data_IF_789509403400
#
_entry.id   IF_789509403400
#
_cell.length_a   1.000
_cell.length_b   1.000
_cell.length_c   1.000
_cell.angle_alpha   90.00
_cell.angle_beta   90.00
_cell.angle_gamma   90.00
#
_symmetry.space_group_name_H-M   'P 1'
#
loop_
_entity.id
_entity.type
_entity.pdbx_description
1 polymer ?
#
# COMPACT_ATOMS: atom_id res chain seq x y z
N UNK A 1 46.51 -12.63 -40.57
CA UNK A 1 45.50 -11.86 -40.39
C UNK A 1 44.11 -13.12 -40.91
N UNK A 2 43.44 -13.32 -39.27
CA UNK A 2 43.15 -12.23 -38.32
C UNK A 2 42.74 -13.04 -37.14
N UNK A 3 43.00 -11.60 -36.31
CA UNK A 3 42.56 -11.91 -34.73
C UNK A 3 41.26 -12.83 -34.17
N UNK A 4 41.46 -13.80 -33.40
CA UNK A 4 41.53 -13.69 -31.86
C UNK A 4 41.03 -12.15 -30.93
N UNK A 5 40.23 -12.69 -30.58
CA UNK A 5 39.40 -12.29 -29.35
C UNK A 5 38.27 -13.40 -28.37
N UNK A 6 38.98 -13.91 -27.64
CA UNK A 6 37.85 -14.48 -26.81
C UNK A 6 37.82 -13.69 -25.39
N UNK A 7 37.35 -13.01 -24.67
CA UNK A 7 37.46 -12.08 -23.75
C UNK A 7 36.89 -12.72 -22.35
N UNK A 8 38.13 -14.04 -21.83
CA UNK A 8 37.94 -14.34 -20.29
C UNK A 8 37.86 -12.66 -19.64
N UNK A 9 36.48 -12.42 -19.09
CA UNK A 9 36.98 -11.22 -18.36
C UNK A 9 37.17 -11.92 -16.32
N UNK A 10 38.64 -11.99 -16.44
CA UNK A 10 39.29 -12.09 -14.60
C UNK A 10 38.66 -11.14 -13.77
N UNK A 11 37.92 -12.36 -12.98
CA UNK A 11 37.59 -11.25 -11.50
C UNK A 11 38.96 -11.12 -10.91
N UNK A 12 39.03 -9.49 -11.33
CA UNK A 12 39.29 -9.07 -10.22
C UNK A 12 38.57 -8.50 -8.79
N UNK A 13 39.78 -9.20 -7.42
CA UNK A 13 39.34 -8.74 -6.42
C UNK A 13 39.05 -7.49 -5.65
N UNK A 14 37.93 -6.71 -5.81
CA UNK A 14 37.48 -5.39 -5.55
C UNK A 14 36.67 -5.41 -4.45
N UNK A 15 36.70 -5.18 -3.35
CA UNK A 15 36.20 -4.84 -2.86
C UNK A 15 34.85 -3.69 -2.73
N UNK A 16 34.09 -4.88 -3.54
CA UNK A 16 32.16 -4.15 -3.79
C UNK A 16 31.59 -3.93 -2.58
N UNK A 17 31.82 -2.55 -2.27
CA UNK A 17 31.04 -1.84 -1.75
C UNK A 17 29.90 -2.02 -2.73
N UNK A 18 28.83 -3.07 -2.52
CA UNK A 18 27.80 -3.10 -2.72
C UNK A 18 27.27 -1.62 -2.84
N UNK A 19 26.91 -0.80 -3.48
CA UNK A 19 25.98 0.26 -3.19
C UNK A 19 24.69 -0.35 -3.39
N UNK A 20 23.77 -0.67 -2.35
CA UNK A 20 22.90 -0.66 -1.78
C UNK A 20 22.09 -0.22 -2.77
N UNK A 21 20.98 -0.72 -3.74
CA UNK A 21 20.45 -0.81 -5.02
C UNK A 21 19.20 -0.19 -4.10
N UNK A 22 19.00 0.98 -3.84
CA UNK A 22 17.68 1.71 -3.47
C UNK A 22 16.14 1.12 -4.48
N UNK A 23 15.65 0.30 -3.88
CA UNK A 23 14.56 0.01 -4.58
C UNK A 23 13.08 0.79 -4.26
N UNK A 24 12.33 1.33 -5.26
CA UNK A 24 11.23 2.00 -4.59
C UNK A 24 10.51 2.41 -6.07
N UNK A 25 9.75 0.99 -5.91
CA UNK A 25 8.61 0.33 -7.11
C UNK A 25 7.69 -0.20 -6.83
N UNK A 26 6.67 -0.77 -7.82
CA UNK A 26 5.51 -1.86 -7.62
C UNK A 26 6.86 -3.09 -7.37
N UNK A 27 6.24 -3.83 -7.00
CA UNK A 27 6.77 -5.23 -7.92
C UNK A 27 5.49 -6.42 -7.82
N UNK A 28 5.19 -7.49 -7.89
CA UNK A 28 4.83 -8.14 -8.53
C UNK A 28 4.22 -8.94 -7.26
N UNK A 29 2.41 -8.70 -6.99
CA UNK A 29 1.75 -9.59 -5.97
C UNK A 29 2.04 -11.45 -6.16
N UNK A 30 2.55 -11.78 -7.28
CA UNK A 30 3.35 -13.43 -7.42
C UNK A 30 3.79 -13.78 -6.16
N UNK A 31 3.73 -15.02 -5.56
CA UNK A 31 4.47 -15.35 -4.63
C UNK A 31 5.83 -15.63 -4.99
N UNK A 32 6.50 -16.74 -6.07
CA UNK A 32 7.61 -16.83 -6.60
C UNK A 32 8.63 -15.40 -7.04
N UNK A 33 7.82 -14.36 -7.89
CA UNK A 33 8.60 -13.45 -7.50
C UNK A 33 8.67 -12.76 -6.29
N UNK A 34 7.89 -12.44 -5.63
CA UNK A 34 8.34 -12.00 -3.89
C UNK A 34 9.39 -12.62 -3.72
N UNK A 35 9.26 -14.20 -3.83
CA UNK A 35 10.59 -15.24 -2.97
C UNK A 35 12.36 -14.56 -3.37
N UNK A 36 11.89 -14.31 -4.76
CA UNK A 36 13.16 -13.97 -5.82
C UNK A 36 14.05 -12.84 -5.17
N UNK A 37 12.69 -11.51 -4.90
CA UNK A 37 13.36 -10.60 -4.88
C UNK A 37 13.23 -10.21 -2.96
N UNK A 38 12.81 -11.18 -2.25
CA UNK A 38 13.16 -11.49 -0.75
C UNK A 38 14.67 -12.78 -0.60
N UNK A 39 14.94 -13.00 -1.31
CA UNK A 39 16.15 -13.64 -1.61
C UNK A 39 17.86 -12.89 -1.54
N UNK A 40 17.00 -11.81 -2.60
CA UNK A 40 18.35 -10.63 -2.71
C UNK A 40 18.42 -9.88 -2.30
N UNK A 41 16.92 -9.15 -1.58
CA UNK A 41 17.04 -7.89 -1.01
C UNK A 41 16.94 -8.16 0.91
N UNK A 42 16.72 -9.58 1.49
CA UNK A 42 16.81 -9.32 2.21
C UNK A 42 15.47 -8.81 3.36
N UNK A 43 15.08 -7.81 2.70
CA UNK A 43 14.31 -7.23 3.86
C UNK A 43 12.86 -7.04 3.48
N UNK A 44 12.63 -6.98 1.77
CA UNK A 44 11.19 -7.53 1.19
C UNK A 44 10.85 -8.96 1.45
N UNK A 45 9.57 -8.87 1.81
CA UNK A 45 8.08 -10.23 2.32
C UNK A 45 8.85 -11.21 1.19
N UNK A 46 9.00 -11.91 1.59
CA UNK A 46 9.21 -13.77 0.80
C UNK A 46 7.60 -14.20 0.38
N UNK A 47 7.65 -15.73 -0.03
CA UNK A 47 6.54 -15.79 -0.51
C UNK A 47 5.29 -16.30 1.01
N UNK A 48 6.36 -16.69 1.86
CA UNK A 48 5.42 -16.95 3.06
C UNK A 48 5.25 -15.92 4.25
N UNK A 49 6.08 -14.79 4.02
CA UNK A 49 6.01 -13.71 4.57
C UNK A 49 4.79 -12.36 4.09
N UNK A 50 4.06 -12.61 3.24
CA UNK A 50 3.11 -12.18 2.51
C UNK A 50 2.15 -12.88 2.96
N UNK A 51 1.64 -14.04 3.51
CA UNK A 51 0.82 -14.69 3.74
C UNK A 51 0.24 -14.48 5.43
N UNK A 52 -0.93 -13.97 5.89
CA UNK A 52 -1.52 -13.92 7.29
C UNK A 52 -1.64 -15.26 7.87
N UNK A 53 -0.84 -15.36 9.13
CA UNK A 53 -0.79 -16.93 10.02
C UNK A 53 -2.60 -17.02 9.95
N UNK A 54 -2.73 -18.39 10.50
CA UNK A 54 -4.20 -18.99 10.98
C UNK A 54 -4.61 -17.28 12.45
N UNK A 55 -3.37 -17.15 12.98
CA UNK A 55 -4.17 -16.22 14.35
C UNK A 55 -3.85 -14.95 14.13
N UNK A 56 -3.00 -14.37 12.85
CA UNK A 56 -3.40 -13.02 12.32
C UNK A 56 -4.96 -13.11 11.25
N UNK A 57 -5.22 -14.11 10.87
CA UNK A 57 -6.63 -14.10 10.25
C UNK A 57 -7.76 -14.42 10.89
N UNK A 58 -7.63 -14.87 12.25
CA UNK A 58 -8.61 -14.78 13.43
C UNK A 58 -8.88 -13.47 13.66
N UNK A 59 -7.16 -13.01 14.45
CA UNK A 59 -7.83 -11.75 14.65
C UNK A 59 -8.40 -10.50 13.75
N UNK A 60 -7.78 -10.90 12.50
CA UNK A 60 -8.30 -9.66 11.73
C UNK A 60 -10.17 -10.32 11.60
N UNK A 61 -10.70 -11.35 11.30
CA UNK A 61 -11.74 -11.34 11.61
C UNK A 61 -12.69 -10.96 12.46
N UNK A 62 -11.82 -10.99 13.87
CA UNK A 62 -12.56 -11.03 14.91
C UNK A 62 -12.74 -9.24 14.87
N UNK A 63 -11.99 -8.41 14.84
CA UNK A 63 -11.60 -7.29 14.30
C UNK A 63 -12.53 -5.93 13.45
N UNK A 64 -12.44 -7.76 12.18
CA UNK A 64 -14.06 -7.19 11.13
C UNK A 64 -15.38 -6.79 11.51
N UNK A 65 -15.47 -8.17 12.36
CA UNK A 65 -16.69 -8.38 13.14
C UNK A 65 -17.43 -7.30 14.10
N UNK A 66 -16.27 -7.02 14.65
CA UNK A 66 -16.61 -5.80 16.02
C UNK A 66 -17.05 -4.52 15.33
N UNK A 67 -16.28 -4.46 14.18
CA UNK A 67 -16.24 -2.75 13.38
C UNK A 67 -18.02 -3.18 12.52
N UNK A 68 -17.92 -4.34 11.81
CA UNK A 68 -19.20 -4.25 11.51
C UNK A 68 -20.11 -4.08 12.33
N UNK A 69 -20.16 -3.89 13.55
CA UNK A 69 -20.94 -4.33 14.60
C UNK A 69 -21.39 -2.67 15.04
N UNK A 70 -20.81 -1.64 14.70
CA UNK A 70 -20.41 -0.30 14.66
C UNK A 70 -20.48 0.40 13.36
N UNK A 71 -20.02 -0.25 12.57
CA UNK A 71 -20.11 0.62 11.12
C UNK A 71 -20.66 -0.04 10.35
N UNK A 72 -21.49 0.51 9.30
CA UNK A 72 -22.44 -0.17 8.61
C UNK A 72 -22.02 -0.65 7.30
N UNK A 73 -20.32 -0.26 7.03
CA UNK A 73 -19.14 -1.35 6.00
C UNK A 73 -17.86 -0.85 6.43
N UNK A 74 -16.76 -2.06 6.31
CA UNK A 74 -15.66 -1.81 6.00
C UNK A 74 -15.26 -0.11 5.52
N UNK A 75 -15.91 0.31 4.20
CA UNK A 75 -15.54 1.82 3.59
C UNK A 75 -15.99 2.24 4.60
N UNK A 76 -17.12 2.45 5.24
CA UNK A 76 -17.58 3.54 6.32
C UNK A 76 -16.36 3.68 7.72
N UNK A 77 -15.70 2.66 8.05
CA UNK A 77 -15.06 2.53 8.94
C UNK A 77 -13.33 3.14 8.26
N UNK A 78 -12.84 2.96 7.09
CA UNK A 78 -12.17 3.89 6.43
C UNK A 78 -11.93 5.58 6.04
N UNK A 79 -13.51 5.78 5.41
CA UNK A 79 -13.93 6.99 5.61
C UNK A 79 -13.64 8.03 6.93
N UNK A 80 -14.91 7.14 7.90
CA UNK A 80 -14.33 7.99 9.01
C UNK A 80 -13.38 8.16 9.49
N UNK A 81 -12.21 6.81 9.74
CA UNK A 81 -11.20 6.89 10.67
C UNK A 81 -10.47 7.72 10.19
N UNK A 82 -9.82 7.22 8.62
CA UNK A 82 -8.70 7.86 7.77
C UNK A 82 -8.70 8.90 7.83
N UNK A 83 -9.95 9.06 6.76
CA UNK A 83 -9.95 10.00 5.70
C UNK A 83 -10.57 11.63 6.80
N UNK A 84 -11.30 11.20 8.45
CA UNK A 84 -12.11 12.06 8.72
C UNK A 84 -13.45 12.25 8.38
N UNK A 85 -14.34 11.87 7.06
CA UNK A 85 -15.67 12.33 7.15
C UNK A 85 -15.99 12.07 8.45
N UNK A 86 -17.47 12.85 8.14
CA UNK A 86 -18.77 12.69 9.23
C UNK A 86 -19.28 11.44 8.67
N UNK A 87 -19.74 11.10 9.83
CA UNK A 87 -20.63 9.99 9.70
C UNK A 87 -22.04 10.01 10.08
N UNK A 88 -23.28 9.73 9.84
CA UNK A 88 -24.60 9.42 10.59
C UNK A 88 -24.90 8.03 10.72
N UNK A 89 -25.66 8.25 12.25
CA UNK A 89 -26.45 6.79 12.95
C UNK A 89 -27.46 6.56 11.51
N UNK A 90 -27.51 5.37 11.03
CA UNK A 90 -28.54 4.47 10.00
C UNK A 90 -28.63 3.27 11.36
N UNK A 91 -30.05 3.08 11.39
CA UNK A 91 -31.11 2.00 11.63
C UNK A 91 -32.13 2.92 12.56
N UNK A 92 -32.58 2.01 13.88
CA UNK A 92 -33.12 2.16 14.69
C UNK A 92 -32.56 2.03 16.46
N UNK A 93 -33.23 2.66 17.29
CA UNK A 93 -32.52 2.58 18.54
C UNK A 93 -31.53 1.53 18.94
N UNK A 94 -31.82 0.36 18.43
CA UNK A 94 -31.37 -1.08 19.16
C UNK A 94 -29.84 -1.30 18.20
N UNK A 95 -29.88 -0.83 16.97
CA UNK A 95 -29.49 -1.62 15.95
C UNK A 95 -28.59 -0.08 15.16
N UNK A 96 -28.82 1.14 15.50
CA UNK A 96 -27.99 1.75 14.94
C UNK A 96 -26.69 1.59 14.50
N UNK A 97 -25.84 1.73 13.29
CA UNK A 97 -24.77 1.97 12.81
C UNK A 97 -24.00 3.02 12.38
N UNK A 98 -22.81 3.16 12.34
CA UNK A 98 -22.36 4.52 11.70
C UNK A 98 -22.03 3.95 10.33
N UNK A 99 -22.61 5.41 9.14
CA UNK A 99 -22.56 5.45 8.04
C UNK A 99 -22.12 7.06 7.52
N UNK A 100 -21.20 6.73 6.54
CA UNK A 100 -20.80 7.97 5.87
C UNK A 100 -21.84 8.10 4.63
N UNK A 101 -22.41 9.27 4.91
CA UNK A 101 -23.77 9.54 3.90
C UNK A 101 -22.99 9.93 2.45
N UNK A 102 -23.39 9.33 1.59
CA UNK A 102 -22.61 9.71 -0.25
C UNK A 102 -22.82 11.51 -0.31
N UNK A 103 -23.55 12.31 0.13
CA UNK A 103 -23.56 13.58 0.42
C UNK A 103 -22.40 14.18 0.71
N UNK A 104 -21.46 13.40 1.88
CA UNK A 104 -20.18 13.84 2.60
C UNK A 104 -19.09 13.22 1.67
N UNK A 105 -19.36 11.95 1.07
CA UNK A 105 -18.11 11.30 0.34
C UNK A 105 -18.79 12.12 -0.55
N UNK A 106 -19.42 12.52 -1.83
CA UNK A 106 -19.73 13.72 -2.81
C UNK A 106 -18.66 14.71 -2.36
N UNK A 107 -18.97 15.02 -1.34
CA UNK A 107 -18.71 16.60 -1.27
C UNK A 107 -17.02 16.62 -1.14
N UNK A 108 -16.30 15.68 -0.10
CA UNK A 108 -14.81 15.10 -0.16
C UNK A 108 -13.98 14.83 -1.48
N UNK A 109 -14.98 14.12 -2.43
CA UNK A 109 -14.31 13.87 -3.52
C UNK A 109 -14.59 15.09 -4.36
N UNK A 110 -15.45 16.00 -4.66
CA UNK A 110 -15.60 17.44 -5.47
C UNK A 110 -14.14 18.13 -4.72
N UNK A 111 -14.21 18.21 -2.95
CA UNK A 111 -13.08 19.17 -2.90
C UNK A 111 -11.78 18.69 -3.13
N UNK A 112 -11.24 17.03 -3.37
CA UNK A 112 -10.17 16.65 -3.44
C UNK A 112 -9.86 17.37 -4.85
N UNK A 113 -10.77 16.71 -6.20
CA UNK A 113 -10.41 17.09 -7.52
C UNK A 113 -10.46 18.71 -7.91
N UNK A 114 -11.03 20.02 -7.24
CA UNK A 114 -10.66 20.97 -7.24
C UNK A 114 -9.54 21.37 -6.52
N UNK A 115 -8.78 21.11 -5.93
CA UNK A 115 -7.26 21.85 -5.25
C UNK A 115 -6.13 20.66 -5.93
N UNK A 116 -6.64 19.53 -6.66
CA UNK A 116 -5.67 18.79 -7.06
C UNK A 116 -6.07 17.89 -7.88
N UNK A 117 -5.10 17.89 -8.60
CA UNK A 117 -5.17 16.79 -9.91
C UNK A 117 -5.08 15.16 -9.42
N UNK A 118 -4.35 15.24 -8.22
CA UNK A 118 -4.28 14.30 -7.71
C UNK A 118 -5.51 13.64 -6.59
N UNK A 119 -5.09 12.32 -5.99
CA UNK A 119 -5.87 11.93 -5.38
C UNK A 119 -5.70 12.13 -3.89
N UNK A 120 -6.54 12.06 -2.89
CA UNK A 120 -6.21 12.66 -1.80
C UNK A 120 -5.36 11.24 -0.63
N UNK A 121 -4.45 10.79 0.04
CA UNK A 121 -4.09 9.41 0.28
C UNK A 121 -3.79 9.72 1.98
N UNK A 122 -3.85 8.57 2.40
CA UNK A 122 -3.32 8.46 3.45
C UNK A 122 -2.63 6.92 4.02
N UNK A 123 -1.63 7.22 4.37
CA UNK A 123 -0.37 6.05 4.71
C UNK A 123 -0.25 5.76 6.16
N UNK A 124 -0.86 4.67 6.35
CA UNK A 124 -1.41 4.40 8.12
C UNK A 124 -0.63 2.83 7.77
N UNK A 125 0.31 2.41 8.88
CA UNK A 125 0.49 1.17 9.34
C UNK A 125 -0.40 0.40 9.49
N UNK A 126 -0.15 -1.09 9.19
CA UNK A 126 -0.89 -1.99 9.04
C UNK A 126 -1.46 -2.99 10.05
N UNK A 127 -2.48 -2.57 10.34
CA UNK A 127 -2.97 -3.27 11.63
C UNK A 127 -2.99 -4.78 12.03
N UNK A 128 -2.54 -5.20 10.35
CA UNK A 128 -2.81 -7.08 10.77
C UNK A 128 -1.62 -6.96 10.33
N UNK A 129 0.09 -6.71 10.49
CA UNK A 129 1.12 -6.77 9.47
C UNK A 129 0.99 -8.27 9.67
N UNK A 130 2.38 -8.34 8.37
CA UNK A 130 2.41 -9.92 7.87
C UNK A 130 3.34 -10.29 9.15
N UNK A 131 3.96 -11.45 8.98
CA UNK A 131 5.57 -11.93 9.42
C UNK A 131 6.26 -11.58 8.42
N UNK A 132 6.66 -9.88 8.49
CA UNK A 132 7.69 -9.69 7.80
C UNK A 132 9.32 -9.41 8.14
N UNK A 133 10.15 -10.17 7.17
CA UNK A 133 11.90 -9.72 7.80
C UNK A 133 11.47 -8.56 9.21
N UNK A 134 12.42 -8.42 9.92
CA UNK A 134 13.27 -7.94 10.93
C UNK A 134 13.50 -6.69 10.10
N UNK A 135 13.28 -5.53 10.58
CA UNK A 135 13.57 -4.34 10.33
C UNK A 135 12.05 -3.38 9.02
N UNK A 136 11.54 -4.82 8.66
CA UNK A 136 10.60 -4.32 7.15
C UNK A 136 9.29 -3.80 7.97
N UNK A 137 8.99 -2.56 7.25
CA UNK A 137 7.81 -2.31 8.30
C UNK A 137 6.46 -2.22 7.02
N UNK A 138 5.45 -2.44 7.33
CA UNK A 138 4.16 -3.07 6.46
C UNK A 138 3.43 -2.00 6.91
N UNK A 139 2.98 -1.38 6.40
CA UNK A 139 1.97 0.23 5.75
C UNK A 139 0.83 -0.47 5.09
N UNK A 140 -0.61 0.60 4.83
CA UNK A 140 -1.37 0.17 3.70
C UNK A 140 -1.08 1.85 3.23
N UNK A 141 -1.31 1.95 1.46
CA UNK A 141 -1.40 3.40 1.43
C UNK A 141 -3.10 3.61 0.71
N UNK A 142 -4.05 4.27 1.80
CA UNK A 142 -4.97 3.87 0.93
C UNK A 142 -5.59 5.61 -0.03
N UNK A 143 -6.34 5.08 -0.58
CA UNK A 143 -6.74 7.08 -1.60
C UNK A 143 -8.23 6.89 -1.67
N UNK A 144 -8.98 8.58 -1.82
CA UNK A 144 -10.18 8.81 -1.83
C UNK A 144 -10.09 8.57 -3.03
N UNK A 145 -10.80 8.53 -3.94
CA UNK A 145 -10.66 8.69 -5.22
C UNK A 145 -11.47 9.47 -5.63
N UNK A 146 -11.04 10.69 -6.45
CA UNK A 146 -11.66 11.69 -6.71
C UNK A 146 -12.62 11.94 -7.97
N UNK A 147 -13.20 10.94 -8.47
CA UNK A 147 -14.31 10.86 -9.57
C UNK A 147 -13.92 11.14 -11.00
N UNK A 148 -12.45 11.71 -11.18
CA UNK A 148 -11.98 11.55 -12.70
C UNK A 148 -11.03 10.59 -13.88
N UNK A 149 -11.23 9.43 -12.00
CA UNK A 149 -10.99 8.08 -12.81
C UNK A 149 -10.71 7.66 -14.14
N UNK A 150 -9.33 7.03 -14.68
CA UNK A 150 -9.24 7.12 -15.70
C UNK A 150 -8.73 5.75 -15.33
N UNK A 151 -9.84 4.55 -15.43
CA UNK A 151 -9.79 3.25 -14.95
C UNK A 151 -8.62 2.45 -16.05
N UNK A 152 -7.09 2.49 -15.84
CA UNK A 152 -6.10 1.71 -16.77
C UNK A 152 -7.10 -0.16 -17.05
N UNK A 153 -6.80 0.03 -18.91
CA UNK A 153 -8.04 -1.47 -19.18
C UNK A 153 -6.74 -2.47 -18.82
N UNK A 154 -5.67 -2.63 -18.29
CA UNK A 154 -4.43 -3.69 -18.53
C UNK A 154 -4.55 -3.95 -16.72
N UNK A 155 -4.42 -3.02 -15.60
CA UNK A 155 -4.25 -3.04 -14.44
C UNK A 155 -5.34 -2.69 -13.92
N UNK A 156 -6.44 -2.44 -14.27
CA UNK A 156 -7.70 -2.12 -13.94
C UNK A 156 -7.80 -1.08 -12.32
N UNK A 157 -6.71 -0.69 -12.55
CA UNK A 157 -6.24 0.76 -11.42
C UNK A 157 -7.00 1.84 -11.89
N UNK A 158 -7.46 2.48 -10.89
CA UNK A 158 -7.96 4.09 -10.86
C UNK A 158 -6.79 5.03 -10.35
N UNK A 159 -5.80 4.15 -9.89
CA UNK A 159 -4.59 5.45 -9.94
C UNK A 159 -2.97 4.54 -10.68
N UNK A 160 -2.40 5.50 -11.36
CA UNK A 160 -1.32 5.43 -11.42
C UNK A 160 -0.20 5.03 -10.58
N UNK A 161 0.81 4.03 -11.59
CA UNK A 161 2.20 3.55 -10.78
C UNK A 161 2.74 4.72 -10.05
N UNK A 162 3.22 5.86 -11.21
CA UNK A 162 4.08 7.19 -10.68
C UNK A 162 3.14 7.99 -9.46
N UNK A 163 2.10 7.64 -9.62
CA UNK A 163 0.86 8.43 -8.30
C UNK A 163 1.03 8.00 -7.07
N UNK A 164 1.24 6.29 -7.13
CA UNK A 164 1.32 5.87 -5.91
C UNK A 164 2.74 6.06 -5.14
N UNK A 165 3.67 5.75 -6.20
CA UNK A 165 5.24 5.67 -5.89
C UNK A 165 5.50 7.38 -5.24
N UNK A 166 4.83 8.66 -6.01
CA UNK A 166 5.15 9.76 -5.37
C UNK A 166 4.52 9.85 -4.10
N UNK A 167 3.11 9.51 -3.70
CA UNK A 167 2.17 9.56 -2.77
C UNK A 167 3.53 8.77 -1.11
N UNK A 168 3.33 7.66 -1.56
CA UNK A 168 4.62 6.99 -0.71
C UNK A 168 5.91 7.38 -0.46
N UNK A 169 6.42 8.20 -1.78
CA UNK A 169 7.59 9.04 -1.14
C UNK A 169 7.39 10.08 -0.03
N UNK A 170 6.38 10.97 -0.29
CA UNK A 170 5.79 11.93 0.48
C UNK A 170 5.79 11.45 1.58
N UNK A 171 4.91 9.98 1.69
CA UNK A 171 4.73 10.16 3.07
C UNK A 171 5.96 10.10 3.71
N UNK A 172 6.98 9.05 3.57
CA UNK A 172 8.16 8.61 4.11
C UNK A 172 8.63 9.77 4.41
N UNK A 173 8.96 10.63 3.53
CA UNK A 173 9.59 11.92 3.68
C UNK A 173 9.04 12.93 5.25
N UNK A 174 8.23 12.53 5.28
CA UNK A 174 7.01 13.27 6.27
C UNK A 174 7.24 12.36 7.42
N UNK A 175 7.31 10.61 7.65
CA UNK A 175 7.53 9.88 8.71
C UNK A 175 8.62 10.12 9.23
N UNK A 176 9.78 10.46 8.21
CA UNK A 176 10.98 10.16 8.48
C UNK A 176 11.84 11.16 8.94
N UNK A 177 11.42 12.61 8.98
CA UNK A 177 11.71 13.52 8.67
C UNK A 177 12.50 14.06 7.39
N UNK A 178 12.47 15.59 7.03
CA UNK A 178 12.45 15.60 5.24
C UNK A 178 14.56 15.52 5.27
N UNK A 179 14.81 15.83 6.53
CA UNK A 179 16.11 15.40 6.03
C UNK A 179 16.81 13.92 5.88
N UNK A 180 15.95 13.30 6.02
CA UNK A 180 16.64 11.86 5.97
C UNK A 180 15.75 11.44 4.44
N UNK A 181 16.57 11.09 3.12
CA UNK A 181 16.24 10.88 2.16
C UNK A 181 16.79 9.59 1.77
N UNK A 182 16.88 8.85 2.51
CA UNK A 182 17.50 7.19 2.59
C UNK A 182 16.08 6.41 3.18
N UNK A 183 15.67 5.43 1.90
CA UNK A 183 14.82 4.63 2.30
C UNK A 183 14.10 3.79 1.14
N UNK A 184 14.42 2.56 1.21
CA UNK A 184 13.63 1.59 0.19
C UNK A 184 12.31 1.34 0.59
N UNK A 185 11.19 1.77 -0.61
CA UNK A 185 10.35 0.63 -0.84
C UNK A 185 9.96 0.23 -1.50
N UNK A 186 8.81 -1.06 -1.61
CA UNK A 186 8.23 -1.37 -2.60
C UNK A 186 6.70 -1.64 -2.24
N UNK A 187 5.74 -1.75 -3.12
CA UNK A 187 4.77 -1.94 -2.88
C UNK A 187 4.08 -3.08 -3.93
N UNK A 188 2.58 -3.30 -3.49
CA UNK A 188 2.01 -4.29 -4.62
C UNK A 188 0.24 -4.57 -4.14
N UNK A 189 -0.29 -4.63 -5.20
CA UNK A 189 -1.42 -4.73 -5.35
C UNK A 189 -2.29 -6.34 -4.65
N UNK A 190 -2.88 -5.68 -3.37
CA UNK A 190 -3.73 -7.02 -2.77
C UNK A 190 -4.19 -7.57 -3.97
N UNK A 191 -3.84 -9.02 -3.93
CA UNK A 191 -5.05 -9.97 -5.13
C UNK A 191 -6.72 -10.73 -4.99
N UNK A 192 -6.54 -10.17 -2.87
CA UNK A 192 -7.72 -10.63 -2.42
C UNK A 192 -7.78 -9.71 -1.13
N UNK A 193 -7.98 -8.32 -1.89
CA UNK A 193 -8.32 -7.02 -1.06
C UNK A 193 -9.85 -7.26 -0.26
N UNK A 194 -9.98 -6.52 1.23
CA UNK A 194 -10.58 -6.82 2.16
C UNK A 194 -12.52 -6.18 1.73
N UNK A 195 -11.64 -4.82 1.15
CA UNK A 195 -12.41 -3.86 0.96
C UNK A 195 -12.12 -3.60 -0.58
N UNK A 196 -13.36 -3.69 -0.92
CA UNK A 196 -13.32 -3.23 -3.12
C UNK A 196 -14.06 -2.21 -2.80
N UNK A 197 -14.75 -1.19 -3.59
CA UNK A 197 -14.97 0.34 -2.92
C UNK A 197 -14.97 0.56 -4.72
N UNK A 198 -15.90 1.61 -4.96
CA UNK A 198 -16.35 2.77 -5.82
C UNK A 198 -15.16 3.99 -5.53
N UNK A 199 -15.29 4.18 -3.82
CA UNK A 199 -14.55 5.49 -4.13
C UNK A 199 -13.42 5.50 -2.93
N UNK A 200 -12.87 4.39 -2.49
CA UNK A 200 -11.21 3.68 -2.10
C UNK A 200 -10.77 2.66 -2.85
N UNK A 201 -9.34 3.36 -2.64
CA UNK A 201 -8.09 2.54 -3.31
C UNK A 201 -7.19 2.35 -2.50
N UNK A 202 -6.44 1.17 -2.67
CA UNK A 202 -5.80 0.93 -1.05
C UNK A 202 -3.96 -0.65 -2.17
N UNK A 203 -3.18 -0.08 -1.55
CA UNK A 203 -2.18 -0.97 -2.11
C UNK A 203 -1.36 -1.34 -0.58
N UNK A 204 -0.13 -2.55 -0.82
CA UNK A 204 0.47 -2.92 0.29
C UNK A 204 1.46 -2.03 0.04
N UNK A 205 2.26 -1.82 1.18
CA UNK A 205 3.47 -1.13 0.95
C UNK A 205 4.52 -1.52 2.72
N UNK A 206 5.72 -1.77 1.94
CA UNK A 206 6.55 -2.27 2.62
C UNK A 206 8.23 -1.59 2.14
N UNK A 207 8.75 -1.12 3.52
CA UNK A 207 9.98 0.14 3.59
C UNK A 207 10.65 -0.33 4.86
N UNK A 208 12.16 0.29 4.56
CA UNK A 208 13.01 0.24 5.16
C UNK A 208 13.70 1.67 5.09
N UNK A 209 13.95 2.47 6.36
CA UNK A 209 14.64 3.72 6.11
C UNK A 209 16.51 3.58 5.81
#
# INVERSE_FOLDING_TARGET
QIFSDLYLYTFHNDNNLLEEIMIRQKISSNPESMQELHLKYGWIPGAESIRPNTAIKEKKNNYITNMLNRYGSLQDLVLHRFFGLQFALQGDWTNSRMHVPDTEISSARLTVAKNSKTHEFRFVPNSFSYEVPTGTNHYVLWFLLNGNENIDPITHSPITDDEINSSIEQALRQLLDSNNNKFSFVWYLNPKPTIISDVLYHVQVFWIP
#
